data_IF_504721991329
#
_entry.id   IF_504721991329
#
_cell.length_a   1.000
_cell.length_b   1.000
_cell.length_c   1.000
_cell.angle_alpha   90.00
_cell.angle_beta   90.00
_cell.angle_gamma   90.00
#
_symmetry.space_group_name_H-M   'P 1'
#
loop_
_entity.id
_entity.type
_entity.pdbx_description
1 polymer ?
#
# COMPACT_ATOMS: atom_id res chain seq x y z
N UNK A 1 -14.98 51.09 -27.99
CA UNK A 1 -14.50 51.25 -27.00
C UNK A 1 -13.49 52.09 -26.92
N UNK A 2 -13.52 53.45 -26.34
CA UNK A 2 -13.35 54.73 -26.59
C UNK A 2 -11.52 54.38 -25.55
N UNK A 3 -11.43 53.42 -25.02
CA UNK A 3 -10.13 52.45 -24.69
C UNK A 3 -8.83 51.78 -25.01
N UNK A 4 -9.35 51.63 -26.59
CA UNK A 4 -8.73 50.94 -27.77
C UNK A 4 -8.46 49.81 -27.44
N UNK A 5 -8.88 49.09 -25.82
CA UNK A 5 -8.81 47.70 -25.36
C UNK A 5 -9.92 47.38 -24.87
N UNK A 6 -10.24 45.57 -24.62
CA UNK A 6 -11.79 45.18 -24.00
C UNK A 6 -10.83 44.89 -22.45
N UNK A 7 -11.39 45.96 -21.01
CA UNK A 7 -11.60 45.77 -19.83
C UNK A 7 -12.13 44.21 -19.54
N UNK A 8 -12.38 43.45 -19.86
CA UNK A 8 -13.08 42.05 -19.62
C UNK A 8 -11.70 40.69 -20.16
N UNK A 9 -10.98 41.50 -21.30
CA UNK A 9 -10.26 40.83 -21.96
C UNK A 9 -8.81 40.51 -20.89
N UNK A 10 -8.49 41.95 -20.42
CA UNK A 10 -7.69 42.40 -19.60
C UNK A 10 -7.86 41.43 -18.12
N UNK A 11 -8.96 41.63 -17.61
CA UNK A 11 -9.42 41.13 -16.62
C UNK A 11 -8.65 39.59 -16.68
N UNK A 12 -9.53 38.73 -17.37
CA UNK A 12 -8.73 37.15 -17.69
C UNK A 12 -7.17 37.08 -17.71
N UNK A 13 -6.61 38.16 -18.44
CA UNK A 13 -5.11 38.28 -18.54
C UNK A 13 -4.27 38.44 -17.19
N UNK A 14 -5.23 39.22 -16.05
CA UNK A 14 -4.62 39.36 -15.06
C UNK A 14 -4.87 38.31 -14.07
N UNK A 15 -6.23 37.54 -14.36
CA UNK A 15 -6.67 36.39 -13.54
C UNK A 15 -5.68 35.21 -13.71
N UNK A 16 -5.02 35.48 -14.98
CA UNK A 16 -3.97 34.19 -15.77
C UNK A 16 -2.56 34.47 -15.29
N UNK A 17 -2.15 35.53 -14.94
CA UNK A 17 -0.87 35.64 -13.99
C UNK A 17 -0.38 35.90 -12.82
N UNK A 18 -1.96 35.94 -12.14
CA UNK A 18 -1.63 35.64 -10.59
C UNK A 18 -2.46 34.65 -10.26
N UNK A 19 -3.24 33.81 -10.91
CA UNK A 19 -3.51 32.52 -10.33
C UNK A 19 -2.94 30.78 -11.19
N UNK A 20 -2.21 31.10 -12.22
CA UNK A 20 -1.97 29.88 -12.96
C UNK A 20 -0.37 30.14 -12.98
N UNK A 21 0.05 31.47 -13.38
CA UNK A 21 1.18 31.53 -13.87
C UNK A 21 2.27 31.20 -12.95
N UNK A 22 2.15 31.35 -11.39
CA UNK A 22 2.83 30.98 -10.44
C UNK A 22 2.63 29.87 -10.02
N UNK A 23 1.76 29.18 -9.97
CA UNK A 23 1.61 27.43 -10.08
C UNK A 23 2.14 26.46 -11.40
N UNK A 24 1.73 26.98 -12.32
CA UNK A 24 2.12 26.45 -13.47
C UNK A 24 3.28 26.74 -14.34
N UNK A 25 4.90 26.94 -13.42
CA UNK A 25 6.03 27.53 -13.94
C UNK A 25 6.86 26.19 -13.92
N UNK A 26 7.63 25.89 -14.78
CA UNK A 26 8.68 24.97 -15.11
C UNK A 26 9.69 24.85 -14.44
N UNK A 27 9.87 25.72 -13.38
CA UNK A 27 10.75 25.93 -11.99
C UNK A 27 9.83 24.78 -10.53
N UNK A 28 8.62 25.19 -10.52
CA UNK A 28 7.34 24.44 -9.93
C UNK A 28 7.81 22.99 -10.19
N UNK A 29 7.60 22.73 -11.62
CA UNK A 29 7.55 21.64 -11.68
C UNK A 29 9.06 20.58 -11.77
N UNK A 30 9.78 21.04 -12.18
CA UNK A 30 11.32 20.44 -12.02
C UNK A 30 11.42 20.51 -10.42
N UNK A 31 11.48 21.32 -9.67
CA UNK A 31 11.22 20.84 -8.06
C UNK A 31 10.29 19.76 -7.38
N UNK A 32 9.27 20.02 -8.03
CA UNK A 32 8.40 18.77 -8.01
C UNK A 32 8.96 17.40 -8.45
N UNK A 33 9.56 17.23 -9.63
CA UNK A 33 10.35 16.08 -9.95
C UNK A 33 11.46 15.57 -9.03
N UNK A 34 11.86 16.69 -8.77
CA UNK A 34 13.73 16.28 -8.01
C UNK A 34 13.14 15.31 -6.87
N UNK A 35 11.96 16.07 -5.97
CA UNK A 35 11.84 16.43 -4.59
C UNK A 35 11.04 15.05 -4.71
N UNK A 36 10.23 14.41 -5.98
CA UNK A 36 9.24 13.33 -5.44
C UNK A 36 9.82 12.00 -6.30
N UNK A 37 10.95 12.11 -7.26
CA UNK A 37 11.28 11.19 -7.88
C UNK A 37 12.59 11.33 -8.12
N UNK A 38 13.63 12.31 -8.61
CA UNK A 38 14.84 11.77 -8.78
C UNK A 38 15.64 11.61 -7.82
N UNK A 39 15.48 12.45 -6.43
CA UNK A 39 16.55 12.80 -5.51
C UNK A 39 15.92 11.13 -4.56
N UNK A 40 15.04 11.02 -4.75
CA UNK A 40 14.66 9.52 -3.94
C UNK A 40 15.08 8.08 -4.97
N UNK A 41 15.03 8.29 -6.16
CA UNK A 41 15.63 7.00 -7.50
C UNK A 41 17.71 7.16 -7.05
N UNK A 42 17.96 8.51 -7.27
CA UNK A 42 19.67 8.41 -7.04
C UNK A 42 20.20 8.13 -6.04
N UNK A 43 19.35 8.39 -4.60
CA UNK A 43 19.74 7.61 -2.86
C UNK A 43 19.48 6.22 -3.47
N UNK A 44 18.27 5.45 -4.09
CA UNK A 44 18.63 3.97 -4.06
C UNK A 44 19.37 3.70 -5.23
N UNK A 45 19.75 4.38 -6.25
CA UNK A 45 20.74 3.82 -7.31
C UNK A 45 22.35 3.85 -7.15
N UNK A 46 22.42 4.68 -5.68
CA UNK A 46 23.49 4.65 -5.17
C UNK A 46 23.70 3.67 -4.11
N UNK A 47 22.44 3.30 -3.02
CA UNK A 47 22.63 2.22 -2.41
C UNK A 47 22.34 0.61 -3.04
N UNK A 48 21.92 0.36 -4.04
CA UNK A 48 21.90 -0.72 -5.19
C UNK A 48 22.91 -0.89 -5.59
N UNK A 49 23.89 0.21 -6.28
CA UNK A 49 25.21 -0.10 -6.78
C UNK A 49 26.38 -0.28 -5.72
N UNK A 50 26.28 0.48 -4.62
CA UNK A 50 27.16 0.16 -3.11
C UNK A 50 27.68 -1.65 -2.65
N UNK A 51 28.86 -1.84 -2.96
CA UNK A 51 29.46 -2.64 -2.32
C UNK A 51 29.60 -4.30 -3.58
N UNK A 52 29.61 -3.83 -4.63
CA UNK A 52 29.64 -4.69 -6.25
C UNK A 52 27.78 -5.17 -6.48
N UNK A 53 27.36 -3.90 -5.75
CA UNK A 53 25.36 -4.64 -6.42
C UNK A 53 24.79 -5.55 -5.12
N UNK A 54 25.74 -5.76 -4.07
CA UNK A 54 25.83 -6.83 -2.57
C UNK A 54 23.80 -6.74 -2.23
N UNK A 55 23.05 -5.13 -2.11
CA UNK A 55 21.80 -5.17 -2.19
C UNK A 55 20.82 -5.56 -3.11
N UNK A 56 21.54 -4.75 -4.17
CA UNK A 56 20.48 -5.92 -5.42
C UNK A 56 20.48 -7.50 -5.41
N UNK A 57 21.92 -7.83 -5.10
CA UNK A 57 22.09 -9.38 -5.10
C UNK A 57 21.13 -9.90 -3.86
N UNK A 58 20.93 -9.80 -3.40
CA UNK A 58 20.19 -10.07 -2.14
C UNK A 58 18.39 -9.75 -2.35
N UNK A 59 18.02 -8.38 -2.88
CA UNK A 59 16.53 -8.53 -3.48
C UNK A 59 16.15 -9.90 -4.42
N UNK A 60 17.34 -10.13 -5.59
CA UNK A 60 17.23 -10.83 -6.29
C UNK A 60 16.86 -12.66 -5.91
N UNK A 61 17.83 -12.48 -4.77
CA UNK A 61 17.91 -14.05 -4.08
C UNK A 61 16.57 -14.41 -3.45
N UNK A 62 16.40 -13.25 -2.47
CA UNK A 62 15.11 -12.97 -1.88
C UNK A 62 13.48 -13.40 -3.22
N UNK A 63 13.56 -12.64 -4.05
CA UNK A 63 12.58 -12.94 -5.18
C UNK A 63 12.49 -14.13 -5.66
N UNK A 64 13.43 -14.69 -5.93
CA UNK A 64 13.72 -16.16 -6.53
C UNK A 64 13.53 -17.00 -5.16
N UNK A 65 13.44 -16.74 -3.97
CA UNK A 65 13.58 -17.60 -2.76
C UNK A 65 11.78 -17.53 -2.65
N UNK A 66 10.78 -15.63 -2.79
CA UNK A 66 9.64 -16.02 -2.19
C UNK A 66 8.95 -16.72 -3.49
N UNK A 67 9.32 -16.99 -4.47
CA UNK A 67 8.30 -17.19 -6.08
C UNK A 67 8.93 -18.72 -5.91
N UNK A 68 9.31 -19.16 -5.99
CA UNK A 68 9.55 -21.11 -5.62
C UNK A 68 8.71 -21.36 -4.23
N UNK A 69 8.49 -20.75 -3.38
CA UNK A 69 8.05 -21.24 -2.34
C UNK A 69 6.41 -20.42 -1.83
N UNK A 70 5.75 -19.48 -2.47
CA UNK A 70 4.67 -19.08 -2.63
C UNK A 70 3.66 -19.92 -2.47
N UNK A 71 3.77 -20.98 -3.37
CA UNK A 71 2.35 -21.85 -3.58
C UNK A 71 2.39 -22.89 -2.43
N UNK A 72 3.48 -22.87 -1.64
CA UNK A 72 3.80 -24.12 -0.67
C UNK A 72 3.29 -23.30 0.89
N UNK A 73 3.00 -21.84 1.01
CA UNK A 73 2.23 -21.53 1.71
C UNK A 73 0.92 -21.53 2.42
N UNK A 74 1.07 -22.56 3.61
CA UNK A 74 -0.70 -23.06 4.01
C UNK A 74 -1.49 -22.15 5.02
N UNK A 75 -2.21 -21.48 4.96
CA UNK A 75 -3.07 -20.80 5.69
C UNK A 75 -3.77 -21.89 7.13
N UNK A 76 -2.82 -22.12 7.95
CA UNK A 76 -3.80 -23.22 9.26
C UNK A 76 -5.43 -22.96 9.94
N UNK A 77 -4.97 -21.06 10.32
CA UNK A 77 -6.01 -21.00 11.14
C UNK A 77 -6.36 -19.65 10.64
N UNK A 78 -7.76 -19.28 10.74
CA UNK A 78 -8.10 -17.83 10.69
C UNK A 78 -9.40 -17.55 11.60
N UNK A 79 -9.75 -16.56 12.31
CA UNK A 79 -10.52 -15.88 12.83
C UNK A 79 -11.94 -15.62 11.96
N UNK A 80 -11.32 -15.31 10.80
CA UNK A 80 -12.73 -14.60 9.65
C UNK A 80 -12.21 -15.71 8.19
N UNK A 81 -13.48 -15.57 7.67
CA UNK A 81 -13.42 -16.49 6.33
C UNK A 81 -13.93 -15.01 5.62
N UNK A 82 -12.59 -15.66 4.05
CA UNK A 82 -13.18 -14.74 3.18
C UNK A 82 -14.45 -14.20 2.65
N UNK A 83 -14.33 -13.09 2.69
CA UNK A 83 -15.86 -12.30 2.33
C UNK A 83 -16.49 -12.25 3.49
N UNK A 84 -16.68 -12.40 4.46
CA UNK A 84 -17.31 -12.34 5.96
C UNK A 84 -18.15 -11.20 5.91
N UNK A 85 -19.39 -11.21 6.41
CA UNK A 85 -20.17 -10.28 7.00
C UNK A 85 -20.05 -10.01 8.03
N UNK A 86 -19.70 -8.84 8.83
CA UNK A 86 -19.92 -8.11 10.12
C UNK A 86 -20.95 -7.00 10.36
N UNK A 87 -21.34 -6.91 11.68
CA UNK A 87 -22.03 -5.60 11.66
C UNK A 87 -20.99 -5.10 12.56
N UNK A 88 -20.12 -3.49 12.55
CA UNK A 88 -19.54 -2.90 12.88
C UNK A 88 -20.49 -2.35 14.44
N UNK A 89 -20.23 -2.77 15.09
CA UNK A 89 -20.83 -1.47 16.58
C UNK A 89 -20.02 -1.03 16.99
N UNK A 90 -19.82 0.07 17.14
CA UNK A 90 -18.59 1.16 17.62
C UNK A 90 -18.33 1.32 18.67
N UNK A 91 -18.57 0.18 19.21
CA UNK A 91 -18.05 0.05 20.70
C UNK A 91 -17.33 -1.26 21.55
N UNK A 92 -16.97 -2.05 20.51
CA UNK A 92 -16.73 -3.28 20.61
C UNK A 92 -15.31 -3.06 19.76
N UNK A 93 -14.30 -4.11 20.79
CA UNK A 93 -12.96 -4.41 20.31
C UNK A 93 -13.28 -5.41 19.18
N UNK A 94 -12.46 -5.24 17.93
CA UNK A 94 -12.26 -6.39 16.95
C UNK A 94 -10.75 -6.76 16.93
N UNK A 95 -11.24 -8.06 17.03
CA UNK A 95 -9.68 -9.00 17.15
C UNK A 95 -9.74 -9.85 15.94
N UNK A 96 -8.93 -9.92 15.10
CA UNK A 96 -8.76 -10.95 13.58
C UNK A 96 -7.57 -11.64 13.95
N UNK A 97 -7.49 -12.53 13.71
CA UNK A 97 -6.20 -13.52 13.97
C UNK A 97 -6.04 -14.44 13.03
N UNK A 98 -4.67 -14.69 12.54
CA UNK A 98 -4.51 -15.47 11.27
C UNK A 98 -2.82 -16.27 11.61
N UNK A 99 -3.03 -17.46 11.77
CA UNK A 99 -2.01 -18.61 11.53
C UNK A 99 -1.70 -19.13 9.95
N UNK A 100 -0.38 -19.02 9.27
CA UNK A 100 0.27 -19.21 8.19
C UNK A 100 1.58 -20.11 8.46
N UNK A 101 1.60 -21.46 7.70
CA UNK A 101 2.65 -22.14 8.00
C UNK A 101 3.74 -21.44 6.87
N UNK A 102 4.55 -21.09 6.82
CA UNK A 102 5.55 -20.57 5.47
C UNK A 102 6.23 -21.54 5.31
N UNK A 103 6.93 -22.53 5.52
CA UNK A 103 8.02 -23.89 6.01
C UNK A 103 8.81 -23.56 6.49
N UNK A 104 9.57 -21.90 5.96
CA UNK A 104 10.62 -21.36 5.74
C UNK A 104 10.89 -20.26 6.48
N UNK A 105 11.22 -19.74 7.27
CA UNK A 105 11.68 -18.70 8.12
C UNK A 105 11.70 -17.32 7.37
N UNK A 106 12.99 -17.57 6.14
CA UNK A 106 13.13 -16.61 5.20
C UNK A 106 11.39 -16.19 4.07
N UNK A 107 11.00 -17.01 4.38
CA UNK A 107 9.99 -16.90 3.54
C UNK A 107 8.75 -16.03 4.51
N UNK A 108 8.63 -16.62 5.41
CA UNK A 108 7.71 -16.37 6.89
C UNK A 108 7.82 -14.33 6.78
N UNK A 109 9.26 -14.08 7.20
CA UNK A 109 9.92 -12.91 7.28
C UNK A 109 9.71 -11.82 6.08
N UNK A 110 9.14 -12.51 4.85
CA UNK A 110 8.96 -11.90 4.08
C UNK A 110 7.08 -12.07 3.80
N UNK A 111 6.65 -12.12 4.69
CA UNK A 111 4.79 -12.06 4.38
C UNK A 111 4.21 -10.56 5.00
N UNK A 112 3.52 -10.16 4.25
CA UNK A 112 2.64 -9.10 4.80
C UNK A 112 1.68 -9.21 4.92
N UNK A 113 0.48 -9.09 5.74
CA UNK A 113 -1.23 -9.01 5.91
C UNK A 113 -2.18 -7.89 6.19
N UNK A 114 -3.17 -7.40 5.39
CA UNK A 114 -3.71 -6.70 5.65
C UNK A 114 -5.38 -7.36 5.46
N UNK A 115 -6.31 -6.42 6.30
CA UNK A 115 -7.70 -6.44 6.07
C UNK A 115 -8.31 -5.77 5.50
N UNK A 116 -8.74 -6.16 4.33
CA UNK A 116 -9.70 -4.97 3.55
C UNK A 116 -11.09 -5.24 3.23
N UNK A 117 -11.62 -4.29 3.86
CA UNK A 117 -13.10 -3.83 4.27
C UNK A 117 -13.48 -3.06 2.94
N UNK A 118 -14.86 -3.56 2.96
CA UNK A 118 -15.58 -3.16 1.84
C UNK A 118 -17.01 -3.07 1.98
N UNK A 119 -17.85 -2.04 1.55
CA UNK A 119 -19.11 -1.64 2.25
C UNK A 119 -20.09 -1.72 0.70
N UNK A 120 -21.29 -2.02 0.82
CA UNK A 120 -22.16 -1.95 -0.44
C UNK A 120 -22.42 -0.29 -0.38
N UNK A 121 -22.30 0.31 -1.84
CA UNK A 121 -23.18 1.74 -1.85
C UNK A 121 -23.87 1.52 -3.14
N UNK A 122 -24.98 1.73 -3.61
CA UNK A 122 -25.40 1.80 -4.49
C UNK A 122 -25.55 0.75 -4.87
N UNK A 123 -25.44 -0.53 -4.75
CA UNK A 123 -25.89 -2.11 -5.30
C UNK A 123 -24.16 -2.50 -5.49
N UNK A 124 -23.24 -1.53 -5.25
CA UNK A 124 -21.81 -2.35 -5.86
C UNK A 124 -20.80 -1.84 -4.64
N UNK A 125 -19.84 -2.94 -4.58
CA UNK A 125 -18.76 -3.14 -3.58
C UNK A 125 -17.95 -2.13 -3.71
N UNK A 126 -17.65 -0.83 -2.28
CA UNK A 126 -16.74 -0.50 -2.94
C UNK A 126 -15.68 -0.50 -1.56
N UNK A 127 -14.62 0.07 -1.68
CA UNK A 127 -13.51 0.38 -0.82
C UNK A 127 -13.73 1.07 0.34
N UNK A 128 -14.20 0.26 1.64
CA UNK A 128 -14.23 1.69 2.71
C UNK A 128 -13.08 1.80 3.62
N UNK A 129 -11.72 0.48 3.90
CA UNK A 129 -10.68 0.92 4.31
C UNK A 129 -9.64 -0.68 4.10
N UNK A 130 -8.73 -0.14 3.85
CA UNK A 130 -7.42 -1.38 4.22
C UNK A 130 -6.27 -1.13 6.02
N UNK A 131 -6.48 -1.78 6.28
CA UNK A 131 -6.06 -2.21 7.79
C UNK A 131 -5.41 -3.12 7.61
N UNK A 132 -3.32 -2.47 7.79
CA UNK A 132 -2.15 -3.76 8.17
C UNK A 132 -2.07 -4.44 9.38
N UNK A 133 -2.02 -5.39 9.52
CA UNK A 133 -1.76 -6.25 10.57
C UNK A 133 -0.81 -5.68 10.96
N UNK A 134 -0.74 -5.27 12.73
CA UNK A 134 0.59 -4.34 13.34
C UNK A 134 1.28 -5.36 14.09
N UNK A 135 0.66 -7.01 14.49
CA UNK A 135 0.76 -7.46 15.37
C UNK A 135 1.61 -9.15 14.39
N UNK A 136 2.43 -9.16 13.82
CA UNK A 136 3.10 -10.27 12.92
C UNK A 136 4.39 -10.91 13.78
N UNK A 137 3.98 -12.06 14.63
CA UNK A 137 5.38 -13.09 14.86
C UNK A 137 5.57 -13.98 14.27
N UNK A 138 6.97 -14.40 13.84
CA UNK A 138 7.37 -15.57 12.65
C UNK A 138 8.39 -16.57 14.26
N UNK A 139 8.10 -17.89 14.03
CA UNK A 139 8.68 -18.77 14.52
C UNK A 139 8.61 -19.60 13.76
N UNK A 140 9.97 -20.34 13.22
CA UNK A 140 10.41 -21.41 12.73
C UNK A 140 9.19 -21.72 11.50
N UNK A 141 8.97 -20.52 10.52
CA UNK A 141 8.65 -20.74 9.44
C UNK A 141 6.78 -20.49 10.08
N UNK A 142 6.61 -20.49 11.01
CA UNK A 142 4.71 -20.14 10.95
C UNK A 142 4.76 -18.21 11.45
N UNK A 143 3.94 -18.14 10.99
CA UNK A 143 3.72 -16.32 11.10
C UNK A 143 1.95 -16.80 11.78
N UNK A 144 2.18 -15.88 13.26
CA UNK A 144 0.88 -15.52 13.68
C UNK A 144 0.67 -13.96 13.78
N UNK A 145 -0.23 -13.96 12.88
CA UNK A 145 -0.43 -12.36 12.86
C UNK A 145 -2.04 -12.10 13.30
N UNK A 146 -1.91 -10.97 14.48
CA UNK A 146 -3.10 -10.70 14.93
C UNK A 146 -3.31 -8.98 14.44
N UNK A 147 -4.47 -8.68 14.27
CA UNK A 147 -4.64 -7.29 14.35
C UNK A 147 -6.04 -6.76 14.78
N UNK A 148 -5.80 -5.60 16.06
CA UNK A 148 -6.85 -5.23 16.89
C UNK A 148 -7.34 -3.96 16.14
N UNK A 149 -8.47 -4.10 16.28
CA UNK A 149 -9.52 -2.83 15.75
C UNK A 149 -11.09 -2.49 16.39
N UNK A 150 -10.77 -0.56 16.25
CA UNK A 150 -11.92 -0.59 16.71
C UNK A 150 -13.14 0.26 15.69
N UNK A 151 -14.21 -0.84 15.24
CA UNK A 151 -15.41 -0.19 14.28
C UNK A 151 -15.26 1.34 14.72
N UNK A 152 -15.13 2.59 13.43
CA UNK A 152 -15.53 3.75 13.81
C UNK A 152 -16.92 4.47 13.38
N UNK A 153 -17.47 3.43 12.47
CA UNK A 153 -18.55 3.73 11.41
C UNK A 153 -19.73 2.41 11.61
N UNK A 154 -20.69 2.73 12.10
CA UNK A 154 -21.49 1.46 12.16
C UNK A 154 -21.88 1.39 10.78
N UNK A 155 -22.56 -0.48 10.44
CA UNK A 155 -22.96 -0.69 9.42
C UNK A 155 -22.92 -1.76 9.04
N UNK A 156 -23.13 -2.50 7.90
CA UNK A 156 -22.83 -4.06 7.64
C UNK A 156 -21.62 -4.08 6.04
N UNK A 157 -20.45 -4.50 6.67
CA UNK A 157 -19.25 -4.40 5.98
C UNK A 157 -18.75 -5.64 5.44
N UNK A 158 -18.55 -6.41 4.50
CA UNK A 158 -17.76 -7.24 4.05
C UNK A 158 -16.46 -7.14 4.21
N UNK A 159 -15.33 -8.28 4.83
CA UNK A 159 -14.53 -7.88 4.93
C UNK A 159 -13.15 -9.13 4.41
N UNK A 160 -12.08 -9.30 3.98
CA UNK A 160 -11.33 -10.36 3.65
C UNK A 160 -10.00 -9.95 3.94
N UNK A 161 -9.05 -11.27 4.22
CA UNK A 161 -7.85 -10.68 4.69
C UNK A 161 -7.23 -11.21 3.62
N UNK A 162 -5.67 -10.68 3.24
CA UNK A 162 -4.82 -9.92 2.19
C UNK A 162 -3.78 -10.47 2.55
N UNK A 163 -2.86 -11.56 2.55
CA UNK A 163 -1.45 -11.62 1.99
C UNK A 163 -0.87 -11.60 1.02
N UNK A 164 -0.01 -10.57 1.41
CA UNK A 164 1.24 -10.51 -0.03
C UNK A 164 2.42 -10.33 0.46
N UNK A 165 3.46 -10.43 -0.50
CA UNK A 165 4.71 -10.42 -0.78
C UNK A 165 5.61 -9.14 -0.19
N UNK A 166 6.42 -8.76 0.89
CA UNK A 166 6.61 -7.56 1.88
C UNK A 166 8.11 -7.62 2.03
N UNK A 167 8.68 -6.34 0.87
CA UNK A 167 10.30 -6.38 1.60
C UNK A 167 10.36 -4.99 1.31
N UNK A 168 10.83 -4.41 2.57
CA UNK A 168 11.03 -2.93 2.64
C UNK A 168 12.41 -2.21 1.66
N UNK A 169 13.27 -3.16 1.19
CA UNK A 169 13.93 -3.14 0.16
C UNK A 169 13.43 -2.59 -1.06
N UNK A 170 11.93 -3.12 -1.03
CA UNK A 170 11.63 -2.79 -2.65
C UNK A 170 10.84 -0.88 -2.86
N UNK A 171 10.98 -0.37 -3.71
CA UNK A 171 10.40 1.07 -3.34
C UNK A 171 8.51 1.13 -4.02
N UNK A 172 8.31 0.15 -3.98
CA UNK A 172 6.47 -0.51 -4.12
C UNK A 172 5.90 -1.87 -4.25
N UNK A 173 5.27 -2.42 -3.34
CA UNK A 173 4.46 -4.00 -3.78
C UNK A 173 4.28 -4.42 -4.67
N UNK A 174 4.18 -3.12 -5.97
CA UNK A 174 4.27 -3.66 -7.36
C UNK A 174 5.22 -4.39 -8.06
N UNK A 175 6.36 -3.93 -7.33
CA UNK A 175 7.92 -4.42 -7.88
C UNK A 175 7.58 -6.18 -8.11
N UNK A 176 7.03 -6.67 -7.10
CA UNK A 176 6.77 -8.17 -6.39
C UNK A 176 5.60 -7.88 -6.82
N UNK A 177 5.02 -8.67 -7.21
CA UNK A 177 3.18 -8.82 -7.82
C UNK A 177 2.94 -10.13 -6.42
N UNK A 178 2.89 -11.21 -5.40
CA UNK A 178 2.52 -11.85 -5.19
C UNK A 178 1.43 -11.60 -4.29
N UNK A 179 0.52 -12.08 -4.42
CA UNK A 179 -0.59 -12.01 -3.38
C UNK A 179 -1.76 -12.91 -3.40
N UNK A 180 -2.41 -13.37 -2.31
CA UNK A 180 -3.47 -13.89 -2.17
C UNK A 180 -4.26 -14.00 -1.13
N UNK A 181 -5.65 -13.98 -1.32
CA UNK A 181 -7.02 -14.02 -0.70
C UNK A 181 -6.72 -15.22 0.30
N UNK A 182 -7.23 -14.35 1.74
CA UNK A 182 -7.58 -16.17 2.81
C UNK A 182 -8.88 -15.24 3.33
#
# INVERSE_FOLDING_TARGET
NSKGYSPEWIQYIKNSLAKIAPIYTTKRMLDDYIDRFYSKQAKRAKALKANNCAKAKEIVAWKENMAANWDNIEVLETSINNMSHFIADNKEKQVISLTVDAKQESVANGLGFELVIVKMIDGAEKLHKVVPFTEVKVEGGKVNAKLEMTPTTGGSFKCAIRMYAKNDALPHRQDFCYLRWI
#
